data_IF_370756735974
#
_entry.id   IF_370756735974
#
_cell.length_a   1.000
_cell.length_b   1.000
_cell.length_c   1.000
_cell.angle_alpha   90.00
_cell.angle_beta   90.00
_cell.angle_gamma   90.00
#
_symmetry.space_group_name_H-M   'P 1'
#
loop_
_entity.id
_entity.type
_entity.pdbx_description
1 polymer ?
#
# COMPACT_ATOMS: atom_id res chain seq x y z
N UNK A 1 -0.40 18.22 -40.02
CA UNK A 1 1.67 18.85 -40.08
C UNK A 1 1.48 19.97 -38.76
N UNK A 2 1.78 19.29 -37.14
CA UNK A 2 2.34 20.02 -36.35
C UNK A 2 2.34 18.51 -35.29
N UNK A 3 3.39 17.96 -34.98
CA UNK A 3 3.45 17.10 -33.90
C UNK A 3 3.92 18.27 -33.06
N UNK A 4 3.59 18.30 -31.91
CA UNK A 4 3.53 19.71 -31.13
C UNK A 4 4.59 18.58 -30.07
N UNK A 5 5.72 19.52 -29.95
CA UNK A 5 6.96 18.82 -29.40
C UNK A 5 6.35 19.60 -27.96
N UNK A 6 5.45 18.05 -27.09
CA UNK A 6 5.35 18.55 -25.78
C UNK A 6 6.60 18.92 -24.84
N UNK A 7 6.13 19.85 -23.66
CA UNK A 7 7.49 20.15 -22.76
C UNK A 7 7.58 19.10 -22.47
N UNK A 8 8.96 18.66 -22.00
CA UNK A 8 8.63 17.97 -20.57
C UNK A 8 8.48 18.07 -19.51
N UNK A 9 7.86 17.53 -18.47
CA UNK A 9 7.85 17.64 -17.22
C UNK A 9 8.56 18.47 -16.41
N UNK A 10 9.70 17.95 -16.42
CA UNK A 10 10.80 18.33 -15.50
C UNK A 10 11.06 20.03 -16.31
N UNK A 11 10.88 20.07 -17.37
CA UNK A 11 10.94 21.83 -17.67
C UNK A 11 9.71 22.52 -17.27
N UNK A 12 8.25 22.15 -17.56
CA UNK A 12 7.37 22.43 -16.59
C UNK A 12 7.25 22.79 -15.13
N UNK A 13 8.12 21.90 -14.24
CA UNK A 13 8.31 22.12 -12.90
C UNK A 13 9.56 22.81 -12.15
N UNK A 14 10.79 23.34 -13.35
CA UNK A 14 11.04 24.68 -13.21
C UNK A 14 10.68 25.66 -13.47
N UNK A 15 10.09 25.85 -14.34
CA UNK A 15 8.89 27.10 -14.90
C UNK A 15 8.08 27.23 -13.93
N UNK A 16 7.47 26.32 -13.04
CA UNK A 16 6.23 26.23 -11.82
C UNK A 16 7.30 27.03 -10.85
N UNK A 17 8.60 26.64 -10.41
CA UNK A 17 9.32 26.83 -9.74
C UNK A 17 9.81 28.47 -9.49
N UNK A 18 10.63 28.87 -10.86
CA UNK A 18 10.27 30.23 -11.17
C UNK A 18 8.94 30.98 -11.53
N UNK A 19 8.22 30.44 -10.86
CA UNK A 19 6.44 31.13 -10.57
C UNK A 19 5.23 31.16 -11.88
N UNK A 20 5.96 30.10 -13.14
CA UNK A 20 4.85 30.35 -13.95
C UNK A 20 3.57 29.79 -13.73
N UNK A 21 2.76 31.07 -13.86
CA UNK A 21 1.53 29.79 -13.30
C UNK A 21 1.00 29.02 -15.07
N UNK A 22 1.29 29.57 -16.15
CA UNK A 22 0.70 29.05 -17.13
C UNK A 22 1.62 27.13 -17.26
N UNK A 23 2.77 27.15 -16.72
CA UNK A 23 3.41 25.67 -16.58
C UNK A 23 2.84 24.78 -15.71
N UNK A 24 1.79 25.71 -14.75
CA UNK A 24 1.40 25.08 -13.99
C UNK A 24 0.20 24.34 -14.52
N UNK A 25 -0.34 25.28 -15.33
CA UNK A 25 -2.14 24.66 -15.93
C UNK A 25 -1.87 23.41 -16.92
N UNK A 26 -0.49 23.82 -17.01
CA UNK A 26 -0.49 22.52 -18.10
C UNK A 26 0.07 21.36 -17.27
N UNK A 27 0.98 21.11 -16.44
CA UNK A 27 1.17 20.05 -15.68
C UNK A 27 -0.18 19.78 -15.06
N UNK A 28 -1.28 20.57 -14.84
CA UNK A 28 -2.93 20.45 -14.02
C UNK A 28 -3.39 19.80 -15.29
N UNK A 29 -3.53 20.33 -16.48
CA UNK A 29 -4.38 19.43 -17.30
C UNK A 29 -3.67 18.29 -17.83
N UNK A 30 -2.46 17.68 -17.72
CA UNK A 30 -1.55 16.27 -17.95
C UNK A 30 -2.31 15.27 -16.74
N UNK A 31 -2.57 15.99 -15.61
CA UNK A 31 -2.05 14.88 -14.67
C UNK A 31 -3.65 15.38 -13.72
N UNK A 32 -4.51 16.14 -13.77
CA UNK A 32 -5.61 16.71 -13.40
C UNK A 32 -6.90 14.95 -13.22
N UNK A 33 -6.87 14.45 -14.78
CA UNK A 33 -7.87 13.16 -14.78
C UNK A 33 -7.30 12.18 -13.90
N UNK A 34 -6.30 11.90 -14.37
CA UNK A 34 -5.10 10.77 -13.20
C UNK A 34 -5.25 10.80 -11.81
N UNK A 35 -4.92 11.84 -11.01
CA UNK A 35 -5.17 12.57 -9.75
C UNK A 35 -6.61 12.18 -9.27
N UNK A 36 -6.93 12.72 -9.91
CA UNK A 36 -9.08 12.97 -9.45
C UNK A 36 -9.56 11.38 -9.60
N UNK A 37 -9.08 10.58 -10.36
CA UNK A 37 -9.75 9.23 -10.76
C UNK A 37 -8.81 8.24 -9.27
N UNK A 38 -7.19 8.78 -9.09
CA UNK A 38 -6.57 8.41 -7.70
C UNK A 38 -7.40 8.42 -6.55
N UNK A 39 -7.77 9.83 -6.59
CA UNK A 39 -7.99 10.18 -5.49
C UNK A 39 -10.04 10.01 -4.63
N UNK A 40 -10.83 9.72 -5.88
CA UNK A 40 -11.76 9.68 -6.15
C UNK A 40 -12.25 7.62 -5.42
N UNK A 41 -10.92 7.26 -5.86
CA UNK A 41 -10.69 5.45 -6.04
C UNK A 41 -9.99 6.06 -4.42
N UNK A 42 -9.45 6.45 -3.54
CA UNK A 42 -8.91 6.20 -2.14
C UNK A 42 -9.25 7.10 -1.31
N UNK A 43 -10.18 7.89 -1.13
CA UNK A 43 -11.12 8.66 -0.29
C UNK A 43 -12.80 8.36 -0.70
N UNK A 44 -13.01 8.05 -1.49
CA UNK A 44 -14.37 7.37 -1.87
C UNK A 44 -15.80 8.33 -1.74
N UNK A 45 -14.97 9.38 -1.81
CA UNK A 45 -16.09 10.83 -2.00
C UNK A 45 -15.64 11.59 -2.97
N UNK A 46 -17.05 11.89 -4.06
CA UNK A 46 -16.71 13.03 -5.14
C UNK A 46 -16.01 14.26 -4.99
N UNK A 47 -16.44 14.98 -3.68
CA UNK A 47 -16.52 16.16 -3.48
C UNK A 47 -14.98 16.54 -2.71
N UNK A 48 -14.72 15.07 -1.99
CA UNK A 48 -13.55 15.56 -1.14
C UNK A 48 -12.40 15.06 -2.13
N UNK A 49 -12.82 14.11 -2.99
CA UNK A 49 -11.67 13.88 -4.10
C UNK A 49 -11.48 15.03 -5.13
N UNK A 50 -12.33 15.72 -5.07
CA UNK A 50 -11.95 17.36 -6.25
C UNK A 50 -11.36 18.42 -4.83
N UNK A 51 -11.30 18.48 -3.50
CA UNK A 51 -10.61 19.05 -2.64
C UNK A 51 -9.32 18.63 -2.46
N UNK A 52 -9.00 17.55 -2.51
CA UNK A 52 -7.75 16.67 -2.47
C UNK A 52 -6.99 16.99 -3.68
N UNK A 53 -7.21 16.60 -5.32
CA UNK A 53 -7.16 17.26 -6.45
C UNK A 53 -6.12 18.60 -6.06
N UNK A 54 -7.09 19.48 -5.51
CA UNK A 54 -7.03 21.22 -5.86
C UNK A 54 -5.56 21.23 -4.63
N UNK A 55 -5.91 21.02 -3.42
CA UNK A 55 -4.60 20.60 -2.30
C UNK A 55 -3.16 19.99 -2.90
N UNK A 56 -3.42 18.92 -3.39
CA UNK A 56 -2.35 18.34 -4.44
C UNK A 56 -1.58 19.52 -5.11
N UNK A 57 -2.08 20.30 -6.03
CA UNK A 57 -1.35 21.30 -6.91
C UNK A 57 -0.64 22.22 -6.15
N UNK A 58 -1.84 22.99 -5.60
CA UNK A 58 -1.64 23.79 -4.03
C UNK A 58 -0.32 23.53 -3.64
N UNK A 59 0.15 22.46 -3.48
CA UNK A 59 1.31 22.03 -2.15
C UNK A 59 2.21 21.82 -3.17
N UNK A 60 1.92 20.80 -4.15
CA UNK A 60 3.20 21.08 -5.35
C UNK A 60 3.59 22.66 -6.13
N UNK A 61 2.87 23.36 -5.87
CA UNK A 61 3.30 24.72 -6.46
C UNK A 61 4.14 25.39 -5.02
N UNK A 62 3.62 25.28 -3.76
CA UNK A 62 4.47 26.19 -2.74
C UNK A 62 6.27 24.77 -2.39
N UNK A 63 6.01 23.78 -2.95
CA UNK A 63 7.03 22.85 -2.88
C UNK A 63 8.35 23.21 -3.72
N UNK A 64 7.76 23.73 -5.34
CA UNK A 64 8.66 23.82 -5.77
C UNK A 64 9.18 25.10 -5.87
N UNK A 65 8.90 26.17 -5.45
CA UNK A 65 9.05 27.35 -4.82
C UNK A 65 10.17 27.29 -3.78
N UNK A 66 10.26 26.51 -3.00
CA UNK A 66 11.20 26.22 -1.82
C UNK A 66 11.80 25.21 -2.16
N UNK A 67 12.20 24.57 -3.52
CA UNK A 67 13.12 23.32 -3.64
C UNK A 67 13.54 23.11 -4.77
N UNK A 68 14.81 22.21 -5.42
CA UNK A 68 14.89 21.96 -6.25
C UNK A 68 13.60 21.01 -7.49
N UNK A 69 13.16 20.99 -8.29
CA UNK A 69 12.78 19.81 -8.92
C UNK A 69 12.77 18.78 -8.88
N UNK A 70 11.68 17.87 -8.71
CA UNK A 70 11.96 16.55 -8.56
C UNK A 70 12.17 15.74 -9.61
N UNK A 71 13.13 14.63 -9.88
CA UNK A 71 13.73 14.01 -11.13
C UNK A 71 12.51 13.40 -11.81
N UNK A 72 11.65 13.07 -10.87
CA UNK A 72 10.28 12.37 -11.81
C UNK A 72 9.06 12.94 -11.41
N UNK A 73 8.62 14.04 -11.91
CA UNK A 73 7.45 15.07 -11.38
C UNK A 73 6.25 13.90 -11.02
N UNK A 74 6.06 13.44 -11.97
CA UNK A 74 4.97 12.07 -11.92
C UNK A 74 4.84 11.51 -10.36
N UNK A 75 5.57 10.58 -10.15
CA UNK A 75 5.66 9.85 -8.74
C UNK A 75 5.80 11.01 -7.45
N UNK A 76 6.06 12.41 -7.69
CA UNK A 76 6.15 13.09 -6.88
C UNK A 76 4.86 13.72 -6.82
N UNK A 77 4.00 13.87 -8.00
CA UNK A 77 2.57 14.16 -8.06
C UNK A 77 1.87 13.41 -6.90
N UNK A 78 1.99 12.35 -7.61
CA UNK A 78 0.78 10.91 -7.15
C UNK A 78 1.56 10.70 -5.38
N UNK A 79 2.82 11.04 -5.24
CA UNK A 79 3.26 11.01 -3.39
C UNK A 79 2.36 11.75 -2.77
N UNK A 80 2.43 13.66 -3.50
CA UNK A 80 1.53 14.84 -2.52
C UNK A 80 0.24 14.31 -2.53
N UNK A 81 -0.89 13.92 -3.80
CA UNK A 81 -1.76 13.51 -3.93
C UNK A 81 -2.23 11.98 -2.79
N UNK A 82 -1.55 10.87 -2.79
CA UNK A 82 -2.05 10.44 -1.39
C UNK A 82 -1.63 10.57 -0.10
N UNK A 83 -0.81 11.74 0.03
CA UNK A 83 -0.61 12.20 1.51
C UNK A 83 -2.01 13.35 1.66
N UNK A 84 -2.46 13.78 0.74
CA UNK A 84 -3.90 14.82 0.68
C UNK A 84 -4.88 13.47 0.82
N UNK A 85 -4.97 12.48 0.25
CA UNK A 85 -6.23 11.84 0.63
C UNK A 85 -5.75 10.97 1.70
N UNK A 86 -4.80 10.91 1.81
CA UNK A 86 -4.75 10.28 3.43
C UNK A 86 -5.04 10.88 4.63
N UNK A 87 -4.58 12.51 4.67
CA UNK A 87 -5.07 13.44 5.49
C UNK A 87 -6.23 14.20 5.55
N UNK A 88 -7.15 13.84 3.97
CA UNK A 88 -8.58 14.23 3.59
C UNK A 88 -9.81 12.93 4.52
N UNK A 89 -8.98 11.23 4.73
CA UNK A 89 -9.95 10.40 5.36
C UNK A 89 -9.62 10.66 6.78
N UNK A 90 -8.57 11.00 7.50
CA UNK A 90 -7.99 11.29 8.72
C UNK A 90 -8.74 12.60 9.48
N UNK A 91 -9.11 13.42 8.70
CA UNK A 91 -10.10 14.65 8.80
C UNK A 91 -11.70 14.47 9.04
N UNK A 92 -11.84 13.65 8.40
CA UNK A 92 -13.41 12.92 7.94
C UNK A 92 -13.45 12.36 9.35
N UNK A 93 -12.90 11.11 9.38
CA UNK A 93 -13.13 10.34 10.54
C UNK A 93 -12.93 11.01 12.00
N UNK A 94 -12.30 12.00 11.85
CA UNK A 94 -12.21 12.78 13.44
C UNK A 94 -13.62 13.88 13.76
N UNK A 95 -14.60 14.73 12.22
CA UNK A 95 -15.44 14.80 12.45
C UNK A 95 -16.43 13.73 12.78
N UNK A 96 -16.41 12.62 12.11
CA UNK A 96 -17.84 11.85 12.26
C UNK A 96 -17.86 11.58 13.91
N UNK A 97 -16.43 11.34 14.22
CA UNK A 97 -16.34 10.91 15.82
C UNK A 97 -16.80 11.88 17.19
N UNK A 98 -17.23 13.42 16.61
CA UNK A 98 -17.06 14.26 17.27
C UNK A 98 -18.64 14.36 17.30
N UNK A 99 -19.78 13.79 16.72
CA UNK A 99 -20.98 14.27 16.52
C UNK A 99 -21.85 12.99 17.26
N UNK A 100 -22.33 13.01 18.32
CA UNK A 100 -22.82 12.18 19.15
C UNK A 100 -24.22 11.65 18.25
N UNK A 101 -24.50 10.48 17.99
CA UNK A 101 -25.65 10.39 17.79
C UNK A 101 -25.59 9.13 16.02
N UNK A 102 -23.88 9.49 15.57
CA UNK A 102 -23.68 8.84 14.32
C UNK A 102 -22.73 8.08 15.03
N UNK A 103 -22.91 7.15 16.21
CA UNK A 103 -22.27 6.06 17.09
C UNK A 103 -21.53 5.24 15.60
N UNK A 104 -20.19 5.23 15.95
CA UNK A 104 -19.52 3.86 15.03
C UNK A 104 -20.01 3.20 14.01
N UNK A 105 -20.41 3.86 13.40
CA UNK A 105 -20.69 3.31 11.66
C UNK A 105 -19.14 3.27 11.14
N UNK A 106 -18.89 2.42 11.24
CA UNK A 106 -17.79 1.86 9.71
C UNK A 106 -17.93 3.23 8.62
N UNK A 107 -17.52 3.84 7.85
CA UNK A 107 -17.39 4.84 6.41
C UNK A 107 -17.84 3.74 5.52
N UNK A 108 -18.17 2.48 6.31
CA UNK A 108 -18.95 0.99 4.84
C UNK A 108 -20.70 1.69 4.62
N UNK A 109 -21.25 2.71 4.87
CA UNK A 109 -22.25 3.38 4.11
C UNK A 109 -21.48 4.26 2.77
N UNK A 110 -21.14 3.28 2.16
CA UNK A 110 -21.16 4.02 0.87
C UNK A 110 -22.32 4.11 -0.37
N UNK A 111 -22.58 5.44 -0.49
CA UNK A 111 -23.96 5.24 -1.55
C UNK A 111 -23.61 4.99 -2.75
N UNK A 112 -23.66 3.47 -2.63
CA UNK A 112 -24.06 2.48 -4.03
C UNK A 112 -24.36 2.95 -5.17
N UNK A 113 -25.24 4.00 -5.11
CA UNK A 113 -26.28 4.62 -5.84
C UNK A 113 -24.66 5.72 -6.83
N UNK A 114 -23.95 6.52 -6.13
CA UNK A 114 -23.30 7.04 -7.25
C UNK A 114 -21.69 6.81 -7.63
N UNK A 115 -21.86 5.57 -7.80
CA UNK A 115 -20.81 5.11 -8.19
C UNK A 115 -20.83 3.47 -9.51
N UNK A 116 -22.31 3.81 -9.78
CA UNK A 116 -22.48 2.69 -10.95
C UNK A 116 -21.72 3.47 -12.02
N UNK A 117 -20.66 3.31 -12.10
CA UNK A 117 -20.61 3.85 -13.71
C UNK A 117 -19.90 2.21 -14.39
N UNK A 118 -20.26 1.14 -14.70
CA UNK A 118 -20.20 -0.02 -15.40
C UNK A 118 -19.68 -0.03 -16.58
N UNK A 119 -19.33 1.16 -17.41
CA UNK A 119 -18.95 1.43 -18.89
C UNK A 119 -17.17 1.09 -18.83
N UNK A 120 -16.60 -0.26 -18.33
CA UNK A 120 -15.47 -0.46 -18.98
C UNK A 120 -15.71 -2.07 -18.86
N UNK A 121 -16.05 -2.48 -20.33
CA UNK A 121 -15.95 -3.73 -21.07
C UNK A 121 -15.20 -4.70 -20.85
N UNK A 122 -15.38 -5.15 -19.52
CA UNK A 122 -14.99 -6.55 -18.68
C UNK A 122 -15.77 -7.70 -19.57
N UNK A 123 -15.11 -8.68 -19.92
CA UNK A 123 -15.83 -9.86 -19.90
C UNK A 123 -16.49 -10.70 -19.31
N UNK A 124 -16.49 -10.09 -17.79
CA UNK A 124 -17.11 -10.39 -16.40
C UNK A 124 -17.24 -9.31 -15.24
N UNK A 125 -18.27 -7.97 -15.93
CA UNK A 125 -18.36 -7.37 -14.38
C UNK A 125 -18.28 -7.72 -13.72
N UNK A 126 -18.92 -9.10 -13.38
CA UNK A 126 -18.98 -9.63 -12.22
C UNK A 126 -18.05 -9.80 -11.38
N UNK A 127 -16.85 -9.57 -12.49
CA UNK A 127 -15.60 -9.92 -11.38
C UNK A 127 -14.51 -8.79 -11.36
N UNK A 128 -14.77 -8.30 -12.35
CA UNK A 128 -14.33 -6.27 -12.02
C UNK A 128 -14.72 -5.74 -10.69
N UNK A 129 -16.46 -5.82 -10.20
CA UNK A 129 -17.00 -5.53 -8.87
C UNK A 129 -16.56 -6.15 -8.06
N UNK A 130 -16.52 -7.65 -8.07
CA UNK A 130 -15.35 -8.83 -7.20
C UNK A 130 -14.05 -7.90 -6.40
N UNK A 131 -12.82 -7.57 -7.77
CA UNK A 131 -11.67 -7.10 -7.45
C UNK A 131 -12.03 -5.75 -6.77
N UNK A 132 -12.65 -5.16 -7.18
CA UNK A 132 -13.12 -3.48 -6.61
C UNK A 132 -12.92 -3.94 -5.36
N UNK A 133 -14.18 -4.87 -4.53
CA UNK A 133 -15.25 -5.14 -3.93
C UNK A 133 -13.44 -5.27 -2.82
N UNK A 134 -12.71 -6.46 -2.99
CA UNK A 134 -11.84 -6.97 -2.51
C UNK A 134 -10.61 -5.89 -2.08
N UNK A 135 -10.13 -5.22 -3.11
CA UNK A 135 -8.93 -4.08 -2.86
C UNK A 135 -10.02 -3.00 -2.23
N UNK A 136 -10.84 -2.53 -1.98
CA UNK A 136 -11.79 -1.79 -0.68
C UNK A 136 -11.66 -2.32 0.11
N UNK A 137 -11.34 -3.29 0.78
CA UNK A 137 -11.36 -3.67 1.87
C UNK A 137 -9.62 -4.08 2.62
N UNK A 138 -8.78 -2.87 1.89
CA UNK A 138 -7.56 -2.60 2.32
C UNK A 138 -7.59 -1.43 2.66
N UNK A 139 -6.47 -1.02 3.85
CA UNK A 139 -6.69 0.10 4.20
C UNK A 139 -6.35 1.21 3.22
N UNK A 140 -6.92 2.34 3.87
CA UNK A 140 -6.59 3.54 2.99
C UNK A 140 -4.95 3.95 2.20
N UNK A 141 -3.57 3.48 3.11
CA UNK A 141 -2.58 4.21 2.82
C UNK A 141 -2.26 2.34 1.95
N UNK A 142 -2.85 1.41 2.07
CA UNK A 142 -2.08 0.28 1.33
C UNK A 142 -3.36 -0.27 -0.03
N UNK A 143 -4.32 0.30 -0.17
CA UNK A 143 -4.90 0.66 -1.18
C UNK A 143 -4.10 1.75 -2.10
N UNK A 144 -4.04 3.02 -2.04
CA UNK A 144 -3.45 4.20 -2.56
C UNK A 144 -2.01 3.53 -3.12
N UNK A 145 -1.28 2.56 -2.16
CA UNK A 145 -0.07 2.18 -2.92
C UNK A 145 0.05 1.04 -4.15
N UNK A 146 -1.39 0.19 -3.88
CA UNK A 146 -1.36 -0.71 -4.77
C UNK A 146 -2.11 -0.02 -6.09
N UNK A 147 -2.51 0.86 -5.97
CA UNK A 147 -3.77 1.58 -6.73
C UNK A 147 -2.17 2.61 -7.77
N UNK A 148 -1.62 3.18 -6.78
CA UNK A 148 -0.04 3.95 -7.36
C UNK A 148 0.94 3.08 -8.80
N UNK A 149 0.82 1.42 -8.15
CA UNK A 149 1.65 0.95 -8.61
C UNK A 149 0.69 -0.01 -10.25
N UNK A 150 -0.52 -0.08 -9.53
CA UNK A 150 -1.27 -1.21 -10.85
C UNK A 150 -1.81 -0.56 -11.82
N UNK A 151 -1.99 0.34 -11.37
CA UNK A 151 -3.23 1.56 -12.36
C UNK A 151 -2.44 2.80 -12.69
N UNK A 152 -1.37 3.27 -11.79
CA UNK A 152 -0.79 4.43 -12.08
C UNK A 152 0.36 3.88 -12.94
N UNK A 153 0.82 2.96 -12.98
CA UNK A 153 1.94 2.62 -13.17
C UNK A 153 3.56 3.03 -12.95
N UNK A 154 3.79 3.27 -11.31
CA UNK A 154 4.81 3.72 -10.55
C UNK A 154 5.35 2.76 -10.48
N UNK A 155 6.57 2.65 -11.01
CA UNK A 155 7.80 1.89 -10.41
C UNK A 155 7.76 1.79 -8.62
N UNK A 156 8.12 0.51 -8.33
CA UNK A 156 8.56 0.46 -6.62
C UNK A 156 9.81 1.25 -6.18
N UNK A 157 10.70 1.51 -7.17
CA UNK A 157 11.76 2.40 -6.91
C UNK A 157 11.22 3.55 -7.15
N UNK A 158 10.62 4.26 -8.03
CA UNK A 158 10.12 5.65 -8.42
C UNK A 158 8.83 6.02 -7.20
N UNK A 159 8.40 4.93 -6.06
CA UNK A 159 7.56 5.12 -4.70
C UNK A 159 8.52 4.94 -4.14
N UNK A 160 9.67 4.52 -4.12
CA UNK A 160 10.49 4.11 -2.86
C UNK A 160 11.44 5.71 -2.75
N UNK A 161 11.67 6.13 -3.81
CA UNK A 161 12.21 7.16 -4.09
C UNK A 161 11.35 8.33 -3.22
N UNK A 162 10.51 8.62 -3.60
CA UNK A 162 9.29 9.86 -3.10
C UNK A 162 9.14 9.64 -2.53
N UNK A 163 8.84 8.37 -1.59
CA UNK A 163 8.67 8.31 -0.33
C UNK A 163 9.58 7.87 0.48
N UNK A 164 10.80 8.07 0.50
CA UNK A 164 11.91 8.02 1.43
C UNK A 164 12.31 6.82 2.41
N UNK A 165 11.47 5.13 1.32
CA UNK A 165 11.96 4.11 2.21
C UNK A 165 12.82 3.19 1.12
N UNK A 166 13.03 2.14 1.96
CA UNK A 166 13.95 1.32 1.32
C UNK A 166 13.13 0.57 -0.15
N UNK A 167 13.65 0.61 -0.89
CA UNK A 167 12.81 -0.21 -2.21
C UNK A 167 12.44 -1.63 -2.31
N UNK A 168 13.39 -2.52 -1.30
CA UNK A 168 12.79 -3.80 -0.97
C UNK A 168 11.74 -3.89 0.22
N UNK A 169 11.28 -2.81 0.81
CA UNK A 169 10.27 -3.11 1.86
C UNK A 169 8.94 -2.38 0.82
N UNK A 170 8.88 -1.82 -0.22
CA UNK A 170 8.00 -1.24 -1.21
C UNK A 170 7.68 -2.91 -2.20
N UNK A 171 8.71 -3.48 -2.57
CA UNK A 171 7.96 -4.56 -3.51
C UNK A 171 7.80 -5.56 -2.42
N UNK A 172 8.24 -5.97 -1.13
CA UNK A 172 7.93 -7.10 -0.12
C UNK A 172 5.70 -6.70 0.19
N UNK A 173 5.86 -5.15 0.33
CA UNK A 173 4.45 -4.70 0.55
C UNK A 173 3.60 -4.65 -0.71
N UNK A 174 3.84 -4.66 -1.55
CA UNK A 174 3.02 -4.81 -2.86
C UNK A 174 2.89 -6.11 -3.04
N UNK A 175 4.08 -6.62 -3.08
CA UNK A 175 3.51 -8.56 -3.19
C UNK A 175 2.78 -8.81 -2.11
N UNK A 176 2.75 -8.58 -1.05
CA UNK A 176 2.03 -8.80 -0.14
C UNK A 176 0.19 -8.42 -0.38
N UNK A 177 0.49 -6.91 -0.57
CA UNK A 177 -1.14 -6.38 -1.45
C UNK A 177 -1.54 -7.27 -2.69
N UNK A 178 -1.29 -7.40 -3.65
CA UNK A 178 -1.66 -8.16 -3.89
C UNK A 178 -1.79 -9.71 -4.20
N UNK A 179 -1.04 -10.73 -3.26
CA UNK A 179 -1.55 -11.77 -2.66
C UNK A 179 -3.08 -11.64 -1.73
N UNK A 180 -3.17 -10.75 -1.06
CA UNK A 180 -4.50 -10.42 -0.20
C UNK A 180 -5.24 -10.25 -1.08
N UNK A 181 -5.37 -9.27 -2.14
CA UNK A 181 -6.42 -9.21 -3.16
C UNK A 181 -6.94 -9.93 -3.82
N UNK A 182 -5.86 -11.11 -4.62
CA UNK A 182 -6.18 -12.28 -5.10
C UNK A 182 -6.69 -13.28 -4.35
N UNK A 183 -6.45 -13.19 -2.59
CA UNK A 183 -7.03 -14.43 -2.07
C UNK A 183 -8.31 -13.71 -1.61
N UNK A 184 -8.52 -12.53 -1.15
CA UNK A 184 -10.29 -12.38 -0.94
C UNK A 184 -10.76 -12.31 -2.38
N UNK A 185 -10.59 -12.03 -3.20
CA UNK A 185 -11.23 -12.26 -4.57
C UNK A 185 -11.45 -13.91 -4.94
N UNK A 186 -10.53 -14.84 -4.79
CA UNK A 186 -10.52 -16.32 -4.65
C UNK A 186 -11.13 -16.80 -3.78
N UNK A 187 -11.70 -15.94 -2.39
CA UNK A 187 -12.41 -16.86 -1.69
C UNK A 187 -13.62 -16.44 -2.29
N UNK A 188 -13.98 -14.92 -2.17
CA UNK A 188 -15.66 -14.80 -2.56
C UNK A 188 -15.86 -15.29 -3.56
N UNK A 189 -15.21 -16.04 -4.95
CA UNK A 189 -15.78 -16.49 -6.11
C UNK A 189 -15.70 -18.12 -5.85
N UNK A 190 -15.31 -18.91 -5.25
CA UNK A 190 -15.16 -20.07 -4.25
C UNK A 190 -16.51 -20.21 -3.19
N UNK A 191 -16.69 -18.91 -2.41
CA UNK A 191 -17.95 -19.12 -1.70
C UNK A 191 -19.57 -19.20 -2.59
N UNK A 192 -19.31 -17.98 -3.80
CA UNK A 192 -20.38 -18.07 -4.92
C UNK A 192 -20.30 -19.34 -5.70
N UNK A 193 -19.56 -19.72 -5.82
CA UNK A 193 -19.74 -21.35 -6.61
C UNK A 193 -19.82 -22.81 -5.90
N UNK A 194 -21.13 -22.77 -5.03
CA UNK A 194 -20.90 -23.82 -4.22
C UNK A 194 -20.81 -25.36 -5.02
N UNK A 195 -20.98 -26.22 -4.50
CA UNK A 195 -21.17 -27.88 -5.12
C UNK A 195 -20.08 -28.46 -5.66
N UNK A 196 -19.02 -27.64 -5.64
CA UNK A 196 -17.61 -28.35 -6.59
C UNK A 196 -16.60 -28.52 -5.57
N UNK A 197 -16.91 -28.61 -4.20
CA UNK A 197 -16.24 -28.96 -3.02
C UNK A 197 -16.84 -29.29 -1.83
N UNK A 198 -17.28 -29.87 -1.22
CA UNK A 198 -18.38 -30.78 -0.44
C UNK A 198 -17.95 -30.53 0.93
N UNK A 199 -16.58 -30.22 1.15
CA UNK A 199 -16.45 -29.77 2.45
C UNK A 199 -16.08 -28.23 2.97
N UNK A 200 -15.84 -27.40 1.36
CA UNK A 200 -16.45 -25.85 1.88
C UNK A 200 -17.18 -25.94 2.06
N UNK A 201 -18.62 -26.38 1.22
CA UNK A 201 -20.06 -26.03 0.96
C UNK A 201 -20.55 -26.21 2.81
N UNK A 202 -19.94 -27.17 3.44
CA UNK A 202 -19.94 -27.62 4.99
C UNK A 202 -19.65 -26.31 5.53
N UNK A 203 -18.61 -26.11 5.42
CA UNK A 203 -17.87 -24.72 6.35
C UNK A 203 -18.92 -23.10 6.06
N UNK A 204 -19.38 -23.14 4.98
CA UNK A 204 -20.23 -22.09 4.22
C UNK A 204 -21.42 -22.25 4.63
N UNK A 205 -22.27 -23.26 4.69
CA UNK A 205 -23.08 -23.81 5.67
C UNK A 205 -23.47 -24.06 7.19
N UNK A 206 -22.03 -23.91 8.30
CA UNK A 206 -22.11 -23.28 9.23
C UNK A 206 -22.19 -22.35 9.29
N UNK A 207 -21.67 -21.08 8.92
CA UNK A 207 -21.86 -19.98 8.65
C UNK A 207 -23.01 -19.15 8.83
N UNK A 208 -23.63 -19.57 7.76
CA UNK A 208 -25.49 -19.74 7.90
C UNK A 208 -25.03 -18.41 6.31
N UNK A 209 -26.08 -17.60 6.43
CA UNK A 209 -26.64 -16.24 5.35
C UNK A 209 -26.22 -15.23 6.03
N UNK A 210 -25.75 -14.78 6.96
CA UNK A 210 -25.27 -13.89 7.78
C UNK A 210 -24.21 -12.88 7.15
N UNK A 211 -24.06 -13.19 5.67
CA UNK A 211 -23.44 -12.21 4.87
C UNK A 211 -21.53 -12.54 5.12
N UNK A 212 -20.56 -11.69 4.73
CA UNK A 212 -19.90 -11.71 4.51
C UNK A 212 -19.06 -10.96 5.67
N UNK A 213 -18.77 -11.85 6.82
CA UNK A 213 -18.84 -11.55 7.89
C UNK A 213 -16.78 -11.55 8.32
N UNK A 214 -16.39 -10.88 9.09
CA UNK A 214 -14.62 -11.33 9.00
C UNK A 214 -14.53 -12.55 9.99
N UNK A 215 -15.23 -13.15 10.53
CA UNK A 215 -14.91 -14.76 10.65
C UNK A 215 -15.93 -15.95 10.08
N UNK A 216 -16.73 -15.51 8.75
CA UNK A 216 -16.61 -16.44 7.45
C UNK A 216 -15.61 -16.21 6.61
N UNK A 217 -14.86 -15.02 6.39
CA UNK A 217 -14.13 -14.69 5.17
C UNK A 217 -12.17 -15.56 5.88
N UNK A 218 -12.12 -15.77 7.24
CA UNK A 218 -11.09 -16.17 8.06
C UNK A 218 -11.14 -18.04 7.97
N UNK A 219 -13.09 -18.43 8.21
CA UNK A 219 -12.86 -19.89 7.88
C UNK A 219 -12.74 -20.39 6.41
N UNK A 220 -13.20 -19.19 5.47
CA UNK A 220 -12.95 -20.02 3.94
C UNK A 220 -11.36 -19.54 3.94
N UNK A 221 -11.12 -19.04 4.08
CA UNK A 221 -9.72 -18.81 3.35
C UNK A 221 -8.70 -19.68 4.37
N UNK A 222 -8.97 -20.25 5.48
CA UNK A 222 -8.55 -21.15 6.16
C UNK A 222 -8.87 -22.76 5.70
N UNK A 223 -9.98 -22.65 5.12
CA UNK A 223 -10.41 -24.10 4.18
C UNK A 223 -9.60 -24.50 2.75
N UNK A 224 -9.79 -22.62 2.31
CA UNK A 224 -9.12 -23.21 0.69
C UNK A 224 -7.68 -22.56 0.86
N UNK A 225 -6.93 -22.73 1.71
CA UNK A 225 -5.41 -23.23 2.13
C UNK A 225 -4.94 -24.65 2.63
N UNK A 226 -5.97 -25.14 2.90
CA UNK A 226 -5.82 -26.70 3.13
C UNK A 226 -6.09 -27.76 2.28
N UNK A 227 -7.45 -27.26 1.65
CA UNK A 227 -7.64 -28.48 0.75
C UNK A 227 -7.39 -28.30 -1.07
N UNK A 228 -6.69 -29.31 -0.99
CA UNK A 228 -6.40 -29.52 -2.74
C UNK A 228 -7.21 -28.98 -3.73
N UNK A 229 -8.50 -29.72 -3.79
CA UNK A 229 -9.49 -29.21 -5.02
C UNK A 229 -9.51 -27.34 -4.75
N UNK A 230 -10.18 -26.78 -3.59
CA UNK A 230 -10.04 -25.45 -3.53
C UNK A 230 -8.39 -25.01 -4.14
N UNK A 231 -7.40 -25.41 -3.86
CA UNK A 231 -6.10 -24.81 -4.35
C UNK A 231 -5.94 -24.99 -5.65
N UNK A 232 -6.40 -25.84 -6.25
CA UNK A 232 -6.55 -26.51 -7.77
C UNK A 232 -7.47 -25.47 -8.29
N UNK A 233 -8.48 -25.54 -7.84
CA UNK A 233 -8.97 -23.91 -8.25
C UNK A 233 -8.83 -22.68 -8.37
N UNK A 234 -8.27 -22.73 -7.42
CA UNK A 234 -7.39 -21.34 -7.64
C UNK A 234 -6.25 -21.30 -8.32
N UNK A 235 -5.50 -22.04 -8.63
CA UNK A 235 -4.98 -21.53 -9.44
C UNK A 235 -5.27 -21.96 -10.82
N UNK A 236 -6.16 -21.92 -11.02
CA UNK A 236 -7.40 -21.51 -12.39
C UNK A 236 -8.16 -20.63 -12.61
N UNK A 237 -8.25 -19.57 -11.46
CA UNK A 237 -9.05 -18.55 -11.69
C UNK A 237 -7.48 -17.42 -11.91
N UNK A 238 -8.42 -16.59 -13.67
CA UNK A 238 -7.93 -15.21 -13.80
C UNK A 238 -6.82 -14.21 -12.80
N UNK A 239 -6.04 -13.69 -12.86
CA UNK A 239 -5.14 -12.64 -12.64
C UNK A 239 -5.91 -11.37 -11.93
N UNK A 240 -6.55 -11.87 -10.91
CA UNK A 240 -7.24 -10.59 -10.33
C UNK A 240 -6.60 -9.20 -10.08
N UNK A 241 -5.23 -9.45 -9.90
CA UNK A 241 -4.16 -8.20 -9.96
C UNK A 241 -4.82 -7.25 -11.39
N UNK A 242 -4.21 -8.49 -12.21
CA UNK A 242 -4.75 -7.89 -13.98
C UNK A 242 -5.77 -6.82 -14.00
N UNK A 243 -7.02 -7.71 -13.52
CA UNK A 243 -8.06 -6.98 -14.01
C UNK A 243 -8.45 -5.92 -12.87
N UNK A 244 -7.40 -5.37 -11.71
CA UNK A 244 -7.27 -3.97 -10.73
C UNK A 244 -6.54 -2.86 -11.25
N UNK A 245 -5.64 -3.36 -12.47
CA UNK A 245 -4.64 -2.78 -13.15
C UNK A 245 -5.59 -2.08 -14.43
N UNK A 246 -6.70 -2.73 -15.30
CA UNK A 246 -7.36 -2.37 -16.41
C UNK A 246 -8.60 -2.03 -15.86
N UNK A 247 -9.10 -1.69 -14.46
CA UNK A 247 -10.16 -1.08 -14.34
C UNK A 247 -10.34 0.53 -15.25
N UNK A 248 -11.77 0.56 -15.34
CA UNK A 248 -11.21 2.12 -16.38
C UNK A 248 -11.11 3.68 -15.65
N UNK A 249 -10.53 4.37 -15.80
CA UNK A 249 -10.35 5.64 -14.89
C UNK A 249 -11.53 6.58 -15.29
N UNK A 250 -11.62 6.66 -13.98
CA UNK A 250 -12.98 7.60 -13.79
C UNK A 250 -12.43 9.00 -14.55
N UNK A 251 -13.92 9.36 -15.22
CA UNK A 251 -12.78 10.58 -16.30
C UNK A 251 -13.36 11.88 -15.06
N UNK A 252 -12.59 13.02 -15.35
CA UNK A 252 -12.92 14.01 -14.71
C UNK A 252 -14.12 14.86 -15.83
N UNK A 253 -14.95 15.51 -15.30
CA UNK A 253 -15.79 16.56 -16.01
C UNK A 253 -14.96 17.22 -16.16
N UNK A 254 -15.38 18.52 -17.37
CA UNK A 254 -14.66 19.57 -18.09
C UNK A 254 -15.21 20.59 -16.89
N UNK A 255 -15.99 20.37 -16.50
CA UNK A 255 -17.20 21.38 -16.04
C UNK A 255 -16.24 21.74 -14.21
N UNK A 256 -15.96 20.41 -13.13
CA UNK A 256 -15.25 20.24 -12.36
C UNK A 256 -13.59 20.42 -12.22
N UNK A 257 -13.36 20.27 -13.81
CA UNK A 257 -11.76 20.25 -14.10
C UNK A 257 -12.02 21.65 -14.09
N UNK A 258 -12.60 22.66 -14.51
CA UNK A 258 -12.60 23.91 -14.47
C UNK A 258 -12.36 24.82 -12.73
N UNK A 259 -13.51 23.99 -12.73
CA UNK A 259 -13.66 24.06 -11.10
C UNK A 259 -12.52 24.33 -10.32
N UNK A 260 -12.04 23.26 -10.20
CA UNK A 260 -10.74 22.54 -9.55
C UNK A 260 -9.66 23.95 -9.71
N UNK A 261 -9.53 23.77 -10.61
CA UNK A 261 -8.48 24.75 -11.39
C UNK A 261 -8.48 26.57 -11.20
N UNK A 262 -9.87 26.69 -11.30
CA UNK A 262 -10.13 28.28 -10.71
C UNK A 262 -10.18 28.18 -9.21
N UNK A 263 -10.22 27.16 -8.40
CA UNK A 263 -9.73 26.95 -7.09
C UNK A 263 -8.12 27.15 -6.89
N UNK A 264 -7.40 26.63 -7.44
CA UNK A 264 -6.07 26.90 -7.51
C UNK A 264 -5.41 28.13 -7.69
N UNK A 265 -6.10 28.50 -9.18
CA UNK A 265 -5.65 30.00 -9.64
C UNK A 265 -5.67 31.16 -8.18
N UNK A 266 -7.19 31.14 -7.95
CA UNK A 266 -7.84 31.74 -6.89
C UNK A 266 -6.94 32.30 -5.80
N UNK A 267 -6.88 30.96 -5.35
CA UNK A 267 -5.72 30.93 -4.01
C UNK A 267 -4.02 31.11 -3.88
N UNK A 268 -3.96 30.99 -5.23
CA UNK A 268 -2.61 30.98 -5.26
C UNK A 268 -2.58 33.05 -5.67
N UNK A 269 -3.56 33.75 -5.84
CA UNK A 269 -3.62 34.75 -6.16
C UNK A 269 -3.90 35.50 -5.26
N UNK A 270 -4.37 35.35 -3.62
CA UNK A 270 -4.40 35.39 -2.09
C UNK A 270 -3.32 35.10 -1.79
N UNK A 271 -2.30 34.96 -1.97
CA UNK A 271 -1.19 34.50 -1.28
C UNK A 271 -0.42 35.59 -1.51
N UNK A 272 0.60 36.49 -0.60
CA UNK A 272 1.11 37.52 -0.85
C UNK A 272 2.21 36.76 -1.28
N UNK A 273 2.97 38.13 -2.14
CA UNK A 273 4.52 37.40 -3.11
C UNK A 273 5.49 37.57 -1.84
N UNK A 274 6.27 36.37 -2.17
CA UNK A 274 7.62 36.20 -0.90
C UNK A 274 7.43 35.40 0.24
N UNK A 275 5.74 35.40 0.68
CA UNK A 275 5.29 34.04 1.65
C UNK A 275 4.85 32.63 0.69
N UNK A 276 5.14 32.07 1.37
CA UNK A 276 5.06 30.45 0.59
C UNK A 276 3.41 30.39 1.36
N UNK A 277 2.79 29.92 0.59
CA UNK A 277 1.32 29.83 0.70
C UNK A 277 1.70 28.44 2.31
N UNK A 278 0.85 28.57 3.46
CA UNK A 278 0.29 28.06 4.57
C UNK A 278 -0.65 27.38 4.10
N UNK A 279 -0.65 26.62 2.92
CA UNK A 279 -1.75 25.58 3.06
C UNK A 279 -1.71 24.80 4.27
N UNK A 280 -1.83 25.45 5.72
CA UNK A 280 -2.20 24.89 6.46
C UNK A 280 -3.59 24.56 6.67
N UNK A 281 -4.13 22.89 6.49
CA UNK A 281 -4.90 22.30 6.88
C UNK A 281 -4.12 21.51 8.46
N UNK A 282 -4.30 22.38 9.18
CA UNK A 282 -3.63 21.71 10.32
C UNK A 282 -3.99 20.70 10.69
N UNK A 283 -2.72 19.52 10.63
CA UNK A 283 -2.10 18.75 11.89
C UNK A 283 -1.42 17.93 11.28
N UNK A 284 -0.35 17.55 10.94
CA UNK A 284 0.85 17.33 11.84
C UNK A 284 2.03 17.84 11.30
N UNK A 285 3.18 18.65 12.33
CA UNK A 285 4.36 18.57 11.72
C UNK A 285 5.18 17.62 10.93
N UNK A 286 5.92 17.98 9.81
CA UNK A 286 7.28 17.85 9.59
C UNK A 286 7.41 16.32 9.33
N UNK A 287 7.31 16.09 8.22
CA UNK A 287 7.75 14.77 7.53
C UNK A 287 8.59 14.87 5.87
N UNK A 288 8.49 16.05 5.51
CA UNK A 288 9.34 16.14 4.28
C UNK A 288 10.69 17.48 4.45
N UNK A 289 11.08 17.52 5.86
CA UNK A 289 12.35 17.89 6.81
C UNK A 289 13.31 17.14 7.21
N UNK A 290 13.65 16.82 5.89
CA UNK A 290 14.99 16.01 6.25
C UNK A 290 15.53 15.99 5.29
N UNK A 291 16.97 16.88 5.68
CA UNK A 291 17.87 16.83 4.04
C UNK A 291 18.83 15.83 4.10
N UNK A 292 18.54 14.96 2.32
CA UNK A 292 19.59 14.04 1.83
C UNK A 292 20.84 13.92 2.19
N UNK A 293 21.17 15.01 3.12
CA UNK A 293 22.36 14.83 3.14
C UNK A 293 23.10 14.05 4.37
N UNK A 294 23.24 12.88 4.82
CA UNK A 294 23.59 12.22 5.92
C UNK A 294 23.75 11.29 5.80
N UNK A 295 24.12 10.46 4.43
CA UNK A 295 24.18 8.60 4.21
C UNK A 295 26.13 8.94 3.62
N UNK A 296 26.74 9.95 3.66
CA UNK A 296 28.32 9.49 3.49
C UNK A 296 29.17 9.17 4.77
N UNK A 297 28.27 9.69 5.81
CA UNK A 297 29.57 10.09 6.73
C UNK A 297 29.80 8.20 7.54
N UNK A 298 29.08 7.55 7.06
CA UNK A 298 28.79 5.92 7.50
C UNK A 298 29.37 5.18 7.66
N UNK A 299 30.98 5.14 6.69
CA UNK A 299 31.66 4.32 6.12
C UNK A 299 32.98 4.50 6.85
N UNK A 300 33.65 5.65 7.44
CA UNK A 300 34.27 5.92 7.57
C UNK A 300 34.79 4.86 9.14
N UNK A 301 33.94 4.64 9.81
CA UNK A 301 33.87 4.23 11.47
C UNK A 301 34.15 2.64 11.46
N UNK A 302 33.88 2.07 10.26
CA UNK A 302 33.98 0.58 10.11
C UNK A 302 35.25 -0.11 9.69
N UNK A 303 36.29 0.85 9.46
CA UNK A 303 37.53 0.82 9.41
C UNK A 303 38.50 0.77 10.39
N UNK A 304 38.49 1.35 11.17
CA UNK A 304 38.75 1.83 12.64
C UNK A 304 39.00 0.46 13.79
N UNK A 305 37.46 -0.23 13.56
CA UNK A 305 36.91 -1.33 14.50
C UNK A 305 38.10 -2.50 14.60
N UNK A 306 37.85 -3.22 12.69
CA UNK A 306 38.55 -4.04 12.34
C UNK A 306 39.97 -4.08 12.50
N UNK A 307 40.41 -2.90 12.48
CA UNK A 307 42.00 -2.93 12.68
C UNK A 307 42.35 -3.21 14.35
N UNK A 308 41.29 -2.77 15.33
CA UNK A 308 41.85 -2.74 16.84
C UNK A 308 41.05 -4.34 17.30
N UNK A 309 40.21 -4.99 16.26
CA UNK A 309 40.34 -6.20 16.97
C UNK A 309 40.93 -7.19 16.44
N UNK A 310 41.56 -7.27 15.47
CA UNK A 310 43.25 -8.41 14.90
C UNK A 310 43.94 -7.57 15.66
N UNK A 311 44.38 -6.35 16.11
CA UNK A 311 45.92 -6.48 16.95
C UNK A 311 45.42 -6.82 18.15
N UNK A 312 44.02 -6.73 18.75
CA UNK A 312 44.14 -7.49 20.11
C UNK A 312 43.87 -9.20 19.88
N UNK A 313 44.07 -9.67 19.01
CA UNK A 313 43.53 -11.13 18.55
C UNK A 313 45.28 -12.16 18.60
N UNK A 314 46.07 -10.98 17.93
CA UNK A 314 47.49 -11.28 17.53
C UNK A 314 48.61 -11.22 18.93
N UNK A 315 48.01 -10.27 20.20
CA UNK A 315 48.76 -10.12 21.24
C UNK A 315 48.93 -10.66 22.76
N UNK A 316 47.41 -12.32 21.96
CA UNK A 316 47.10 -13.00 22.96
C UNK A 316 48.01 -14.04 23.61
N UNK A 317 48.76 -14.01 24.56
CA UNK A 317 49.75 -15.34 24.55
C UNK A 317 48.91 -16.59 25.09
N UNK A 318 49.61 -17.36 24.12
CA UNK A 318 49.07 -19.02 24.50
C UNK A 318 50.34 -19.35 25.25
N UNK A 319 49.82 -20.14 26.43
CA UNK A 319 50.50 -20.84 27.42
C UNK A 319 49.58 -22.25 27.62
N UNK A 320 50.06 -23.15 27.30
CA UNK A 320 49.96 -24.56 27.15
C UNK A 320 50.53 -25.35 28.46
N UNK A 321 49.57 -25.75 29.34
CA UNK A 321 50.71 -26.47 30.32
C UNK A 321 49.97 -27.93 30.52
N UNK A 322 50.75 -29.17 30.05
CA UNK A 322 50.30 -30.74 30.53
C UNK A 322 50.19 -31.13 32.06
N UNK A 323 49.13 -31.73 32.06
CA UNK A 323 49.29 -32.52 33.10
C UNK A 323 48.44 -34.26 32.46
N UNK A 324 48.98 -34.85 32.83
CA UNK A 324 49.19 -36.28 33.46
C UNK A 324 48.04 -37.13 33.22
N UNK A 325 47.89 -38.10 32.18
CA UNK A 325 47.22 -39.44 32.77
C UNK A 325 47.74 -40.46 34.42
N UNK A 326 46.62 -41.10 34.45
CA UNK A 326 46.83 -42.32 34.38
C UNK A 326 45.62 -43.00 34.09
N UNK A 327 45.76 -44.28 33.59
CA UNK A 327 44.88 -46.07 33.59
C UNK A 327 43.68 -46.32 33.68
N UNK A 328 43.59 -46.74 32.50
CA UNK A 328 42.42 -48.00 31.89
C UNK A 328 42.41 -49.07 33.46
N UNK A 329 41.52 -49.65 34.23
CA UNK A 329 40.87 -50.73 33.59
C UNK A 329 39.56 -51.42 33.89
N UNK A 330 38.85 -51.80 32.80
CA UNK A 330 37.82 -53.08 33.69
C UNK A 330 36.70 -53.05 33.02
N UNK A 331 36.22 -52.95 32.01
CA UNK A 331 34.93 -54.98 31.89
C UNK A 331 33.77 -54.75 32.74
N UNK A 332 32.51 -54.51 32.56
CA UNK A 332 31.93 -56.12 31.73
C UNK A 332 30.65 -56.02 31.43
N UNK A 333 30.18 -56.23 29.87
CA UNK A 333 28.57 -56.69 29.88
C UNK A 333 27.39 -56.39 30.08
N UNK A 334 27.01 -56.09 29.24
CA UNK A 334 25.23 -56.85 28.49
C UNK A 334 24.27 -56.98 29.33
N UNK A 335 22.96 -57.47 28.37
CA UNK A 335 21.77 -57.85 28.49
C UNK A 335 20.86 -57.25 28.57
N UNK A 336 19.99 -56.13 28.08
CA UNK A 336 18.35 -57.10 27.16
C UNK A 336 17.49 -57.48 28.29
N UNK A 337 16.09 -57.36 27.61
CA UNK A 337 14.96 -57.78 27.36
C UNK A 337 14.03 -57.21 28.83
N UNK A 338 13.20 -56.54 28.63
CA UNK A 338 11.57 -57.13 27.76
C UNK A 338 10.58 -56.68 27.77
N UNK A 339 9.44 -56.50 27.15
CA UNK A 339 7.92 -56.18 27.05
C UNK A 339 7.53 -57.07 27.88
N UNK A 340 6.24 -56.86 28.68
CA UNK A 340 5.42 -57.21 29.26
C UNK A 340 4.09 -56.33 29.94
N UNK A 341 3.48 -56.34 28.87
CA UNK A 341 1.71 -57.21 28.89
C UNK A 341 0.62 -56.67 30.57
N UNK A 342 -0.18 -55.73 30.99
CA UNK A 342 -1.40 -56.17 30.33
C UNK A 342 -1.64 -56.95 31.82
N UNK A 343 -2.64 -56.75 32.47
CA UNK A 343 -3.78 -57.41 33.24
C UNK A 343 -4.71 -55.69 33.76
N UNK A 344 -5.93 -55.52 33.47
CA UNK A 344 -6.85 -56.19 34.32
C UNK A 344 -7.17 -55.88 35.68
N UNK A 345 -8.42 -54.98 36.36
CA UNK A 345 -9.76 -55.66 36.47
C UNK A 345 -10.62 -54.24 37.01
N UNK A 346 -11.60 -53.70 36.88
CA UNK A 346 -12.44 -53.55 38.00
C UNK A 346 -12.75 -52.58 39.00
N UNK A 347 -13.18 -51.20 38.80
CA UNK A 347 -14.13 -51.14 39.48
C UNK A 347 -15.43 -50.01 39.28
N UNK A 348 -16.87 -50.81 39.45
CA UNK A 348 -17.94 -50.43 39.39
C UNK A 348 -18.60 -49.15 38.81
#
# INVERSE_FOLDING_TARGET
MSSTEQVPDAELARDVAAGDEAALAELYDRYSTRLFDFAKRTVRDADASADVVQATFLKAWGSLQRRDPPEHVRPWLFTIARNEAIDEIRRRRRISSLVPGEGDAPYDRIDESRYQDPEGAFRDAEMAELVWAAAKALKSKDYALLDMHLRQDLSAEEIAGELGVATQNVYKKLSRLRAAVEEAVADELLRRRRGECTDLDEVVRRIGNEGLTPRARRAISKHTRSCETCQERRRRLTAPAAIFAALAPIPLDAALHDQIFDGVSRRLAETPPGTSPSFSCRLTDRWWATPIRTRVLGVAGIAAGLTLFMVLLALWPFSNQDVGMPEDPGDIRSTSHTIGQRSDEDRI
#
